data_IF_953040969195
#
_entry.id   IF_953040969195
#
_cell.length_a   1.000
_cell.length_b   1.000
_cell.length_c   1.000
_cell.angle_alpha   90.00
_cell.angle_beta   90.00
_cell.angle_gamma   90.00
#
_symmetry.space_group_name_H-M   'P 1'
#
loop_
_entity.id
_entity.type
_entity.pdbx_description
1 polymer ?
#
# COMPACT_ATOMS: atom_id res chain seq x y z
N UNK A 1 31.19 2.73 3.31
CA UNK A 1 30.95 2.08 2.02
C UNK A 1 30.06 0.76 2.27
N UNK A 2 29.14 1.16 2.07
CA UNK A 2 28.27 -0.08 2.27
C UNK A 2 27.92 -0.65 0.94
N UNK A 3 28.16 -2.04 0.99
CA UNK A 3 28.13 -2.83 -0.17
C UNK A 3 26.61 -2.91 -0.17
N UNK A 4 26.49 -3.03 -1.74
CA UNK A 4 25.27 -3.20 -2.41
C UNK A 4 24.74 -4.87 -2.30
N UNK A 5 23.99 -4.85 -1.60
CA UNK A 5 23.64 -6.30 -1.55
C UNK A 5 22.32 -6.64 -3.11
N UNK A 6 22.88 -6.44 -4.28
CA UNK A 6 21.67 -7.20 -5.53
C UNK A 6 21.08 -8.03 -5.26
N UNK A 7 20.23 -8.21 -4.55
CA UNK A 7 19.08 -9.47 -4.43
C UNK A 7 18.75 -9.66 -5.95
N UNK A 8 19.51 -10.99 -5.91
CA UNK A 8 18.83 -11.66 -7.06
C UNK A 8 17.60 -11.97 -7.66
N UNK A 9 16.83 -11.57 -8.43
CA UNK A 9 14.77 -11.46 -8.82
C UNK A 9 14.80 -11.48 -10.07
N UNK A 10 15.88 -11.34 -11.04
CA UNK A 10 15.55 -11.48 -12.85
C UNK A 10 14.35 -12.36 -13.06
N UNK A 11 13.60 -11.88 -13.13
CA UNK A 11 12.59 -12.96 -13.85
C UNK A 11 12.58 -12.72 -15.55
N UNK A 12 13.52 -12.78 -16.21
CA UNK A 12 14.01 -12.85 -17.56
C UNK A 12 13.16 -12.36 -18.22
N UNK A 13 13.14 -11.68 -19.61
CA UNK A 13 12.25 -11.86 -20.54
C UNK A 13 12.22 -12.89 -21.58
N UNK A 14 12.97 -13.94 -21.00
CA UNK A 14 12.91 -15.28 -21.44
C UNK A 14 11.70 -15.78 -21.08
N UNK A 15 10.85 -15.42 -20.36
CA UNK A 15 9.51 -15.93 -20.36
C UNK A 15 8.88 -15.44 -21.54
N UNK A 16 8.41 -14.41 -22.52
CA UNK A 16 7.70 -13.99 -23.09
C UNK A 16 8.03 -14.35 -24.73
N UNK A 17 9.90 -14.20 -24.31
CA UNK A 17 10.14 -15.13 -25.78
C UNK A 17 10.21 -16.47 -25.99
N UNK A 18 10.51 -17.05 -24.96
CA UNK A 18 10.55 -18.79 -25.13
C UNK A 18 8.98 -19.08 -25.33
N UNK A 19 8.09 -18.37 -24.73
CA UNK A 19 6.47 -19.03 -25.20
C UNK A 19 6.22 -18.66 -26.83
N UNK A 20 6.46 -17.20 -27.20
CA UNK A 20 6.67 -17.12 -28.83
C UNK A 20 7.19 -17.86 -29.28
N UNK A 21 8.76 -18.21 -29.53
CA UNK A 21 9.28 -18.87 -30.07
C UNK A 21 8.33 -20.56 -30.04
N UNK A 22 8.29 -20.90 -28.80
CA UNK A 22 7.61 -22.24 -28.91
C UNK A 22 5.86 -22.13 -29.86
N UNK A 23 5.48 -21.69 -29.46
CA UNK A 23 4.21 -21.33 -30.16
C UNK A 23 4.10 -20.24 -32.10
N UNK A 24 5.30 -19.98 -32.36
CA UNK A 24 5.37 -19.49 -33.81
C UNK A 24 6.12 -20.36 -34.74
N UNK A 25 7.10 -20.73 -33.98
CA UNK A 25 8.05 -21.77 -34.68
C UNK A 25 8.39 -23.36 -34.22
N UNK A 26 7.98 -23.59 -33.10
CA UNK A 26 7.67 -25.21 -32.65
C UNK A 26 9.23 -25.52 -31.99
N UNK A 27 9.92 -24.41 -31.46
CA UNK A 27 11.20 -25.14 -31.23
C UNK A 27 11.29 -24.94 -29.50
N UNK A 28 11.86 -26.16 -29.10
CA UNK A 28 12.09 -26.17 -27.40
C UNK A 28 13.29 -26.17 -27.26
N UNK A 29 13.53 -25.37 -25.76
CA UNK A 29 15.18 -25.64 -24.75
C UNK A 29 15.49 -27.11 -25.02
N UNK A 30 16.67 -27.23 -25.38
CA UNK A 30 17.45 -28.63 -25.55
C UNK A 30 17.06 -29.65 -23.69
N UNK A 31 17.11 -28.57 -22.74
CA UNK A 31 16.79 -29.08 -21.41
C UNK A 31 15.12 -29.79 -21.27
N UNK A 32 15.29 -31.09 -21.48
CA UNK A 32 13.25 -31.51 -21.19
C UNK A 32 12.66 -31.06 -20.22
N UNK A 33 13.66 -30.98 -18.67
CA UNK A 33 12.33 -30.36 -18.18
C UNK A 33 12.09 -28.71 -18.39
N UNK A 34 12.85 -27.86 -18.63
CA UNK A 34 12.64 -26.33 -19.27
C UNK A 34 11.71 -26.47 -20.31
N UNK A 35 11.64 -27.83 -21.21
CA UNK A 35 11.12 -27.63 -22.38
C UNK A 35 9.50 -27.83 -21.97
N UNK A 36 9.54 -29.27 -20.97
CA UNK A 36 8.36 -29.16 -20.04
C UNK A 36 7.63 -28.37 -19.66
N UNK A 37 8.17 -27.58 -18.91
CA UNK A 37 7.65 -26.23 -18.26
C UNK A 37 7.17 -25.11 -19.33
N UNK A 38 7.85 -24.65 -19.98
CA UNK A 38 7.41 -23.95 -21.19
C UNK A 38 6.08 -23.87 -22.28
N UNK A 39 6.05 -25.49 -21.63
CA UNK A 39 4.72 -26.39 -22.68
C UNK A 39 3.41 -25.90 -21.96
N UNK A 40 3.65 -26.25 -20.68
CA UNK A 40 2.83 -26.22 -19.43
C UNK A 40 2.28 -24.67 -19.45
N UNK A 41 3.17 -23.78 -19.73
CA UNK A 41 3.07 -22.58 -19.37
C UNK A 41 2.52 -22.45 -20.06
N UNK A 42 2.42 -22.27 -21.98
CA UNK A 42 1.84 -21.62 -22.86
C UNK A 42 0.94 -21.86 -23.19
N UNK A 43 0.11 -23.00 -22.36
CA UNK A 43 -1.45 -23.38 -22.61
C UNK A 43 -2.24 -22.66 -22.37
N UNK A 44 -1.33 -21.21 -20.94
CA UNK A 44 -2.32 -20.09 -20.52
C UNK A 44 -2.48 -18.73 -21.49
N UNK A 45 -1.68 -19.20 -23.03
CA UNK A 45 -1.17 -18.04 -23.40
C UNK A 45 -1.45 -18.29 -25.04
N UNK A 46 -2.81 -18.21 -25.39
CA UNK A 46 -2.74 -18.43 -26.75
C UNK A 46 -2.25 -17.20 -27.78
N UNK A 47 -2.02 -17.63 -28.54
CA UNK A 47 -1.40 -17.25 -29.76
C UNK A 47 -2.08 -16.25 -30.33
N UNK A 48 -2.90 -15.20 -31.34
CA UNK A 48 -3.44 -14.92 -32.15
C UNK A 48 -2.74 -13.42 -32.70
N UNK A 49 -2.95 -13.53 -34.15
CA UNK A 49 -2.11 -12.72 -34.92
C UNK A 49 -0.92 -12.14 -34.97
N UNK A 50 0.22 -13.14 -34.09
CA UNK A 50 1.32 -12.99 -34.17
C UNK A 50 1.61 -12.68 -32.40
N UNK A 51 0.41 -12.07 -31.60
CA UNK A 51 0.28 -11.69 -30.39
C UNK A 51 0.09 -12.38 -29.31
N UNK A 52 1.38 -12.63 -27.85
CA UNK A 52 0.59 -13.26 -26.70
C UNK A 52 -0.77 -12.54 -26.14
N UNK A 53 -1.60 -13.48 -25.98
CA UNK A 53 -2.54 -13.06 -25.05
C UNK A 53 -2.81 -13.70 -23.54
N UNK A 54 -3.72 -13.31 -23.04
CA UNK A 54 -3.77 -13.84 -21.49
C UNK A 54 -5.28 -13.92 -21.63
N UNK A 55 -6.38 -15.17 -20.88
CA UNK A 55 -7.55 -14.56 -20.42
C UNK A 55 -7.69 -14.07 -18.61
N UNK A 56 -8.39 -12.84 -18.60
CA UNK A 56 -8.47 -11.95 -17.14
C UNK A 56 -9.62 -13.48 -16.65
N UNK A 57 -9.46 -13.31 -15.40
CA UNK A 57 -10.96 -13.76 -14.30
C UNK A 57 -11.84 -13.43 -14.92
N UNK A 58 -12.15 -12.47 -15.54
CA UNK A 58 -13.17 -12.38 -16.27
C UNK A 58 -13.67 -12.41 -18.18
N UNK A 59 -12.60 -13.42 -18.14
CA UNK A 59 -12.61 -13.83 -19.69
C UNK A 59 -12.05 -13.18 -20.94
N UNK A 60 -11.56 -12.07 -20.63
CA UNK A 60 -11.29 -10.91 -21.37
C UNK A 60 -10.16 -11.06 -22.18
N UNK A 61 -9.50 -11.19 -23.21
CA UNK A 61 -7.93 -11.21 -23.55
C UNK A 61 -7.22 -10.09 -23.15
N UNK A 62 -6.13 -10.24 -22.63
CA UNK A 62 -5.06 -9.00 -22.42
C UNK A 62 -3.91 -9.76 -22.87
N UNK A 63 -2.97 -8.59 -23.69
CA UNK A 63 -2.40 -8.67 -24.40
C UNK A 63 -1.45 -8.62 -23.47
N UNK A 64 -0.37 -9.82 -23.66
CA UNK A 64 0.82 -9.93 -23.03
C UNK A 64 1.86 -8.81 -23.73
N UNK A 65 2.69 -8.30 -22.22
CA UNK A 65 3.64 -7.18 -22.63
C UNK A 65 4.84 -7.50 -22.15
N UNK A 66 6.01 -7.42 -22.69
CA UNK A 66 7.63 -7.07 -22.07
C UNK A 66 7.51 -6.74 -21.43
N UNK A 67 8.71 -7.46 -20.73
CA UNK A 67 9.41 -6.71 -19.20
C UNK A 67 9.17 -5.27 -19.10
N UNK A 68 9.62 -4.33 -20.37
CA UNK A 68 10.04 -2.72 -20.48
C UNK A 68 8.78 -2.38 -20.92
N UNK A 69 7.71 -3.29 -22.13
CA UNK A 69 6.64 -2.16 -22.09
C UNK A 69 5.75 -2.15 -20.86
N UNK A 70 5.55 -3.57 -19.83
CA UNK A 70 4.70 -3.58 -18.74
C UNK A 70 5.67 -2.37 -17.87
N UNK A 71 6.57 -1.91 -17.69
CA UNK A 71 7.02 -1.41 -16.85
C UNK A 71 6.79 0.51 -16.89
N UNK A 72 6.71 0.51 -18.49
CA UNK A 72 6.40 1.41 -18.99
C UNK A 72 4.81 2.11 -19.28
N UNK A 73 4.08 0.98 -18.80
CA UNK A 73 3.03 1.07 -19.21
C UNK A 73 1.89 1.27 -17.31
N UNK A 74 3.20 0.46 -16.01
CA UNK A 74 3.01 1.04 -14.81
C UNK A 74 3.50 2.71 -14.76
N UNK A 75 4.33 3.06 -15.30
CA UNK A 75 5.04 4.71 -15.08
C UNK A 75 3.66 5.24 -15.66
N UNK A 76 3.70 5.52 -17.61
CA UNK A 76 2.66 6.02 -17.62
C UNK A 76 0.81 6.26 -17.25
N UNK A 77 0.25 5.22 -16.84
CA UNK A 77 -0.49 5.39 -15.90
C UNK A 77 -0.72 6.26 -14.61
N UNK A 78 0.52 5.95 -14.01
CA UNK A 78 0.96 6.90 -12.83
C UNK A 78 1.34 8.18 -13.56
N UNK A 79 2.37 8.34 -14.06
CA UNK A 79 2.88 9.69 -14.46
C UNK A 79 1.74 10.60 -15.15
N UNK A 80 1.69 9.73 -16.20
CA UNK A 80 0.84 10.45 -17.14
C UNK A 80 -0.34 11.55 -17.02
N UNK A 81 -1.31 11.38 -18.05
CA UNK A 81 -2.66 12.45 -17.38
C UNK A 81 -3.41 12.33 -16.47
N UNK A 82 -3.32 10.88 -16.15
CA UNK A 82 -3.98 10.39 -14.82
C UNK A 82 -3.00 10.00 -13.26
N UNK A 83 -2.55 11.26 -13.23
CA UNK A 83 -2.08 11.42 -11.74
C UNK A 83 -2.74 11.06 -10.33
N UNK A 84 -3.20 10.01 -10.12
CA UNK A 84 -3.56 9.15 -9.42
C UNK A 84 -2.48 8.52 -8.64
N UNK A 85 -2.18 9.46 -7.02
CA UNK A 85 -1.92 8.38 -6.04
C UNK A 85 -2.70 7.36 -5.25
N UNK A 86 -2.63 6.32 -6.35
CA UNK A 86 -3.24 4.83 -6.17
C UNK A 86 -2.66 4.12 -5.96
N UNK A 87 -2.99 3.40 -4.86
CA UNK A 87 -2.14 2.16 -4.18
C UNK A 87 -1.78 1.00 -5.16
N UNK A 88 -0.88 0.17 -5.35
CA UNK A 88 -0.55 -0.88 -6.16
C UNK A 88 -1.36 -1.39 -6.49
N UNK A 89 -2.81 -2.45 -5.67
CA UNK A 89 -3.25 -2.75 -5.95
C UNK A 89 -4.42 -2.54 -7.32
N UNK A 90 -5.04 -0.94 -7.02
CA UNK A 90 -5.59 -0.32 -8.02
C UNK A 90 -4.63 -0.16 -9.04
N UNK A 91 -3.34 0.54 -8.92
CA UNK A 91 -2.44 0.82 -10.35
C UNK A 91 -2.69 -0.53 -10.97
N UNK A 92 -2.39 -1.88 -10.13
CA UNK A 92 -2.63 -3.13 -11.10
C UNK A 92 -4.38 -3.51 -12.11
N UNK A 93 -5.17 -3.17 -11.50
CA UNK A 93 -6.11 -3.55 -11.93
C UNK A 93 -6.53 -2.65 -12.91
N UNK A 94 -5.79 -1.60 -13.20
CA UNK A 94 -5.94 0.17 -13.62
C UNK A 94 -4.88 -0.66 -15.26
N UNK A 95 -4.01 -0.92 -15.17
CA UNK A 95 -3.24 -1.56 -16.27
C UNK A 95 -3.76 -2.99 -16.81
N UNK A 96 -4.27 -4.02 -15.89
CA UNK A 96 -4.94 -5.16 -16.38
C UNK A 96 -6.21 -4.57 -17.03
N UNK A 97 -7.32 -3.30 -16.90
CA UNK A 97 -8.20 -2.70 -17.36
C UNK A 97 -8.04 -2.04 -18.95
N UNK A 98 -6.58 -1.81 -19.11
CA UNK A 98 -5.87 -1.17 -20.32
C UNK A 98 -5.98 -2.18 -21.42
N UNK A 99 -5.82 -3.26 -20.83
CA UNK A 99 -5.64 -4.41 -21.93
C UNK A 99 -4.40 -5.11 -21.65
N UNK A 100 -3.31 -5.21 -20.99
CA UNK A 100 -2.17 -4.99 -20.83
C UNK A 100 -1.96 -6.01 -19.35
N UNK A 101 -1.27 -7.13 -19.83
CA UNK A 101 -0.56 -8.03 -18.78
C UNK A 101 1.07 -8.30 -18.85
N UNK A 102 1.25 -8.94 -17.48
CA UNK A 102 2.53 -9.23 -17.25
C UNK A 102 2.78 -10.39 -15.69
N UNK A 103 3.17 -11.50 -15.98
CA UNK A 103 3.02 -12.49 -14.68
C UNK A 103 3.29 -11.68 -13.48
N UNK A 104 3.99 -10.83 -13.53
CA UNK A 104 4.42 -10.12 -11.98
C UNK A 104 3.96 -8.34 -12.11
N UNK A 105 2.90 -7.68 -13.27
CA UNK A 105 2.39 -6.24 -13.00
C UNK A 105 1.80 -6.01 -11.66
N UNK A 106 1.63 -7.24 -10.48
CA UNK A 106 0.94 -6.91 -9.08
C UNK A 106 2.77 -6.76 -8.07
N UNK A 107 3.55 -6.88 -8.60
CA UNK A 107 4.83 -6.93 -7.83
C UNK A 107 5.49 -5.64 -8.72
N UNK A 108 5.48 -5.39 -10.10
CA UNK A 108 5.64 -4.44 -10.72
C UNK A 108 5.03 -2.87 -10.04
N UNK A 109 3.92 -2.96 -9.89
CA UNK A 109 2.70 -2.08 -9.49
C UNK A 109 2.91 -1.59 -8.01
N UNK A 110 3.36 -2.97 -7.13
CA UNK A 110 3.91 -2.41 -5.92
C UNK A 110 5.09 -1.59 -5.17
N UNK A 111 5.89 -2.16 -6.13
CA UNK A 111 7.08 -1.69 -5.93
C UNK A 111 7.73 -0.21 -6.80
N UNK A 112 6.99 -0.29 -7.74
CA UNK A 112 6.88 1.12 -8.14
C UNK A 112 6.51 2.02 -6.96
N UNK A 113 4.97 1.85 -6.44
CA UNK A 113 4.12 2.69 -5.58
C UNK A 113 5.25 2.82 -4.17
N UNK A 114 6.26 1.43 -3.79
CA UNK A 114 7.33 1.88 -2.53
C UNK A 114 8.17 2.75 -3.30
N UNK A 115 8.94 2.78 -4.31
CA UNK A 115 9.68 3.03 -4.88
C UNK A 115 9.06 4.57 -5.10
N UNK A 116 7.93 5.49 -4.81
CA UNK A 116 7.78 6.68 -5.37
C UNK A 116 7.22 7.62 -3.98
N UNK A 117 8.86 8.45 -3.65
CA UNK A 117 8.53 9.46 -2.83
C UNK A 117 6.72 10.04 -2.40
N UNK A 118 6.49 10.94 -3.33
CA UNK A 118 5.34 11.59 -3.31
C UNK A 118 4.62 10.74 -2.79
N UNK A 119 3.99 9.22 -3.06
CA UNK A 119 3.27 8.15 -2.52
C UNK A 119 3.55 7.45 -1.15
N UNK A 120 5.05 7.43 -0.51
CA UNK A 120 4.98 7.64 0.66
C UNK A 120 5.24 8.33 1.78
N UNK A 121 5.17 9.85 1.37
CA UNK A 121 4.86 10.96 1.99
C UNK A 121 3.08 11.40 2.21
N UNK A 122 2.27 11.15 1.17
CA UNK A 122 1.09 11.19 1.23
C UNK A 122 -0.20 9.58 1.89
N UNK A 123 0.71 8.55 2.23
CA UNK A 123 0.22 7.41 2.19
C UNK A 123 -0.17 7.48 3.80
N UNK A 124 -1.43 7.61 3.82
CA UNK A 124 -1.98 7.26 5.23
C UNK A 124 -1.41 5.78 5.65
N UNK A 125 -0.90 6.39 6.79
CA UNK A 125 0.34 5.04 7.66
C UNK A 125 -0.93 5.03 8.47
N UNK A 126 -1.63 4.11 9.59
CA UNK A 126 -2.45 4.02 10.27
C UNK A 126 -1.19 3.82 11.39
N UNK A 127 -0.69 5.07 12.15
CA UNK A 127 -0.30 4.85 13.24
C UNK A 127 -0.55 4.37 14.41
N UNK A 128 -1.87 3.84 14.15
CA UNK A 128 -2.03 3.39 15.96
C UNK A 128 -1.75 2.05 15.73
N UNK A 129 -0.91 1.36 16.43
CA UNK A 129 -0.73 0.34 17.09
C UNK A 129 -2.79 0.10 18.27
N UNK A 130 -3.18 -1.34 17.59
CA UNK A 130 -4.89 -1.26 18.19
C UNK A 130 -3.94 -1.83 19.88
N UNK A 131 -3.55 -0.92 20.50
CA UNK A 131 -3.38 -0.80 22.14
C UNK A 131 -4.90 -1.18 22.72
N UNK A 132 -5.55 -2.15 22.85
CA UNK A 132 -6.24 -2.32 23.76
C UNK A 132 -6.28 -1.53 25.10
N UNK A 133 -6.92 -1.08 25.59
CA UNK A 133 -7.22 0.12 26.29
C UNK A 133 -6.99 -0.87 27.82
N UNK A 134 -5.97 -1.66 28.48
CA UNK A 134 -6.85 -2.45 29.65
C UNK A 134 -6.44 -0.88 31.01
N UNK A 135 -8.12 -1.60 31.03
CA UNK A 135 -8.97 -0.65 32.16
C UNK A 135 -7.86 -1.49 33.37
N UNK A 136 -6.89 -0.42 34.23
CA UNK A 136 -5.98 -0.61 35.31
C UNK A 136 -7.00 -0.51 36.35
N UNK A 137 -7.80 -1.89 36.86
CA UNK A 137 -8.27 -1.89 38.36
C UNK A 137 -7.71 -2.39 39.48
N UNK A 138 -7.07 -0.75 39.88
CA UNK A 138 -6.49 -0.41 41.23
C UNK A 138 -7.97 -1.22 42.17
N UNK A 139 -7.48 -1.68 43.20
CA UNK A 139 -9.07 -1.72 44.29
C UNK A 139 -8.93 -0.42 45.56
N UNK A 140 -8.01 0.52 45.44
CA UNK A 140 -7.64 1.43 46.75
C UNK A 140 -8.06 2.55 45.93
N UNK A 141 -9.23 3.21 46.47
CA UNK A 141 -9.40 4.59 46.38
C UNK A 141 -8.32 5.65 46.38
N UNK A 142 -8.04 6.51 45.96
CA UNK A 142 -7.23 7.68 45.98
C UNK A 142 -5.79 7.42 45.06
N UNK A 143 -5.50 6.41 44.38
CA UNK A 143 -4.14 6.08 43.47
C UNK A 143 -4.41 6.55 42.22
N UNK A 144 -5.45 6.74 41.86
CA UNK A 144 -5.33 7.62 40.33
C UNK A 144 -6.50 8.37 40.15
N UNK A 145 -5.82 9.71 40.16
CA UNK A 145 -6.23 10.99 38.96
C UNK A 145 -6.43 11.16 37.54
N UNK A 146 -7.63 11.98 37.17
CA UNK A 146 -7.23 12.56 35.68
C UNK A 146 -6.94 13.77 35.75
N UNK A 147 -5.99 14.66 34.94
CA UNK A 147 -6.42 16.03 35.03
C UNK A 147 -6.63 16.73 33.48
N UNK A 148 -7.17 17.18 32.97
CA UNK A 148 -7.86 17.83 31.60
C UNK A 148 -7.69 19.68 32.29
N UNK A 149 -7.56 19.95 30.98
CA UNK A 149 -8.10 21.08 31.06
C UNK A 149 -9.15 21.61 29.82
N UNK A 150 -10.40 22.31 30.39
CA UNK A 150 -11.54 22.88 29.43
C UNK A 150 -11.09 24.36 29.31
N UNK A 151 -11.06 23.98 28.02
CA UNK A 151 -11.09 25.26 27.38
C UNK A 151 -11.88 26.02 26.70
N UNK A 152 -12.09 27.56 26.26
CA UNK A 152 -13.00 27.92 25.74
C UNK A 152 -14.32 28.49 26.40
N UNK A 153 -14.48 28.15 28.05
CA UNK A 153 -15.50 28.49 28.57
C UNK A 153 -16.13 30.13 28.63
N UNK A 154 -17.02 29.98 28.28
CA UNK A 154 -17.82 31.18 28.15
C UNK A 154 -17.21 32.13 29.18
N UNK A 155 -17.26 33.42 29.36
CA UNK A 155 -16.48 34.17 29.95
C UNK A 155 -17.52 34.67 31.21
N UNK A 156 -17.02 33.96 32.35
CA UNK A 156 -17.41 34.13 33.81
C UNK A 156 -16.91 35.45 34.34
N UNK A 157 -17.29 36.19 35.13
CA UNK A 157 -17.06 37.75 36.48
C UNK A 157 -15.35 37.35 36.21
N UNK A 158 -14.52 38.45 35.85
CA UNK A 158 -13.12 37.76 36.29
C UNK A 158 -12.21 37.46 34.72
N UNK A 159 -12.68 37.46 33.85
CA UNK A 159 -11.54 37.46 32.76
C UNK A 159 -10.91 35.61 32.99
N UNK A 160 -11.73 34.71 33.40
CA UNK A 160 -11.26 33.03 33.20
C UNK A 160 -12.31 32.67 32.12
N UNK A 161 -11.06 31.82 31.24
CA UNK A 161 -11.50 31.07 30.17
C UNK A 161 -11.35 29.67 30.39
N UNK A 162 -10.95 29.25 31.37
CA UNK A 162 -10.19 28.05 31.42
C UNK A 162 -10.94 27.34 33.15
N UNK A 163 -10.90 26.24 33.01
CA UNK A 163 -10.97 25.25 33.88
C UNK A 163 -10.31 24.02 34.22
N UNK A 164 -9.21 23.99 35.44
CA UNK A 164 -8.85 22.51 35.32
C UNK A 164 -9.78 21.41 36.15
N UNK A 165 -9.80 20.27 35.65
CA UNK A 165 -10.96 19.41 36.26
C UNK A 165 -10.00 18.57 36.41
N UNK A 166 -9.99 18.32 37.82
CA UNK A 166 -9.49 16.68 38.51
C UNK A 166 -11.04 15.59 38.39
N UNK A 167 -10.42 14.18 37.96
CA UNK A 167 -11.39 13.67 37.98
C UNK A 167 -10.38 12.00 38.70
N UNK A 168 -11.10 11.72 39.72
CA UNK A 168 -10.72 10.69 40.68
C UNK A 168 -11.12 9.51 39.93
N UNK A 169 -10.58 8.56 39.28
CA UNK A 169 -10.65 7.39 38.31
C UNK A 169 -11.62 6.49 39.27
N UNK A 170 -11.71 6.18 40.26
CA UNK A 170 -12.10 4.68 41.02
C UNK A 170 -13.45 5.74 41.49
N UNK A 171 -13.91 6.71 42.20
CA UNK A 171 -14.95 7.31 42.73
C UNK A 171 -15.73 7.85 41.71
N UNK A 172 -15.12 8.61 40.57
CA UNK A 172 -15.92 9.60 39.75
C UNK A 172 -15.77 10.92 39.87
N UNK A 173 -15.60 11.03 41.44
CA UNK A 173 -15.38 12.34 41.70
C UNK A 173 -14.97 13.42 40.84
N UNK A 174 -15.58 14.35 40.75
CA UNK A 174 -15.07 15.63 39.72
C UNK A 174 -15.28 16.56 40.55
N UNK A 175 -14.08 17.65 40.49
CA UNK A 175 -13.18 18.88 40.77
C UNK A 175 -12.76 19.38 40.10
N UNK A 176 -13.58 21.35 39.85
CA UNK A 176 -13.26 21.64 38.92
C UNK A 176 -12.98 23.18 39.57
N UNK A 177 -11.97 23.59 38.91
CA UNK A 177 -11.49 25.24 39.23
C UNK A 177 -11.08 26.50 37.60
N UNK A 178 -11.75 27.23 38.00
CA UNK A 178 -11.71 28.16 37.33
C UNK A 178 -9.98 29.29 37.46
N UNK A 179 -9.43 29.44 36.19
CA UNK A 179 -7.93 29.57 36.50
C UNK A 179 -7.81 31.00 35.14
N UNK A 180 -7.29 31.67 35.10
CA UNK A 180 -7.53 32.97 34.77
C UNK A 180 -6.57 32.32 33.43
N UNK A 181 -6.20 32.83 32.02
CA UNK A 181 -4.96 32.53 31.48
C UNK A 181 -3.68 33.40 32.34
N UNK A 182 -2.46 32.94 32.35
CA UNK A 182 -1.32 33.09 32.93
C UNK A 182 -0.31 33.61 32.02
N UNK A 183 0.01 34.86 31.30
CA UNK A 183 0.91 35.01 29.82
C UNK A 183 2.16 34.79 31.20
N UNK A 184 2.99 33.02 30.53
CA UNK A 184 4.49 33.26 30.76
C UNK A 184 5.11 34.29 30.16
N UNK A 185 5.60 35.21 31.56
CA UNK A 185 7.25 35.97 31.64
C UNK A 185 8.09 34.97 31.74
#
# INVERSE_FOLDING_TARGET
MCSTMEGEGGFSEAWYSSILDLLRTGTFPEDPPVANKIQRQSLRYPLLDGVLYRRSFQGSLLKCVTQEEGLMAVKEVREGMWRSHINGKALTQKILRLGDFRPLVAKDARDHVWRCDSCQRDAIIPHQPLQEMVSMLCPIAVYQWGVDIVVDLPRMSGSKKYAIVVVDYFTKWVAAKPIPWQDQE
#
